data_IF_835857111424
#
_entry.id   IF_835857111424
#
_cell.length_a   1.000
_cell.length_b   1.000
_cell.length_c   1.000
_cell.angle_alpha   90.00
_cell.angle_beta   90.00
_cell.angle_gamma   90.00
#
_symmetry.space_group_name_H-M   'P 1'
#
loop_
_entity.id
_entity.type
_entity.pdbx_description
1 polymer ?
#
# COMPACT_ATOMS: atom_id res chain seq x y z
N UNK A 1 11.39 3.42 -9.29
CA UNK A 1 12.61 3.76 -8.63
C UNK A 1 12.34 3.77 -7.14
N UNK A 2 13.03 2.74 -6.62
CA UNK A 2 13.25 2.55 -5.02
C UNK A 2 13.10 4.25 -4.08
N UNK A 3 11.96 4.13 -2.87
CA UNK A 3 12.05 5.24 -2.40
C UNK A 3 12.75 5.02 -1.07
N UNK A 4 14.34 5.81 -1.29
CA UNK A 4 14.91 5.65 -0.17
C UNK A 4 14.98 6.70 1.14
N UNK A 5 13.97 7.84 0.76
CA UNK A 5 13.90 9.11 1.59
C UNK A 5 11.94 8.81 2.49
N UNK A 6 11.96 7.14 2.70
CA UNK A 6 10.82 6.78 3.38
C UNK A 6 11.40 6.56 4.72
N UNK A 7 10.39 6.79 5.83
CA UNK A 7 10.38 6.17 7.24
C UNK A 7 9.37 5.26 7.12
N UNK A 8 9.46 4.25 8.58
CA UNK A 8 8.00 3.46 9.01
C UNK A 8 7.03 3.89 8.19
N UNK A 9 7.55 2.67 7.11
CA UNK A 9 5.87 2.21 6.19
C UNK A 9 5.10 1.14 7.08
N UNK A 10 4.09 1.38 6.80
CA UNK A 10 2.94 0.44 7.30
C UNK A 10 2.05 0.16 6.06
N UNK A 11 2.11 -1.42 5.93
CA UNK A 11 0.92 -1.58 5.42
C UNK A 11 -0.35 -2.61 6.01
N UNK A 12 -1.08 -1.81 5.84
CA UNK A 12 -2.83 -2.40 6.34
C UNK A 12 -3.27 -3.26 5.24
N UNK A 13 -3.75 -4.38 5.62
CA UNK A 13 -4.70 -5.46 4.85
C UNK A 13 -5.67 -5.31 5.74
N UNK A 14 -6.92 -5.05 5.19
CA UNK A 14 -8.35 -5.35 5.92
C UNK A 14 -9.06 -6.38 4.80
N UNK A 15 -10.08 -7.01 5.31
CA UNK A 15 -11.10 -7.45 4.56
C UNK A 15 -12.52 -7.04 5.01
N UNK A 16 -13.50 -7.08 4.43
CA UNK A 16 -14.98 -6.77 5.01
C UNK A 16 -15.64 -8.28 5.14
N UNK A 17 -16.50 -8.07 6.19
CA UNK A 17 -17.24 -9.54 6.55
C UNK A 17 -18.17 -9.76 5.99
N UNK A 18 -18.75 -10.41 5.70
CA UNK A 18 -20.61 -10.40 5.11
C UNK A 18 -21.20 -11.64 5.99
N UNK A 19 -22.20 -11.32 6.64
CA UNK A 19 -22.46 -12.09 7.46
C UNK A 19 -23.92 -13.07 6.56
N UNK A 20 -23.29 -14.59 6.40
CA UNK A 20 -24.20 -15.13 5.58
C UNK A 20 -24.93 -16.99 6.34
N UNK A 21 -25.14 -16.42 7.35
CA UNK A 21 -25.78 -17.53 8.25
C UNK A 21 -27.16 -17.53 8.38
N UNK A 22 -26.88 -19.22 7.87
CA UNK A 22 -28.56 -19.87 7.72
C UNK A 22 -28.57 -20.76 8.77
N UNK A 23 -30.38 -21.21 8.65
CA UNK A 23 -30.85 -21.80 9.47
C UNK A 23 -29.98 -22.76 9.51
N UNK A 24 -29.26 -23.43 9.10
CA UNK A 24 -28.54 -24.93 8.27
C UNK A 24 -27.55 -24.89 9.49
N UNK A 25 -27.11 -23.85 9.45
CA UNK A 25 -25.09 -23.50 10.15
C UNK A 25 -25.70 -24.11 11.48
N UNK A 26 -26.16 -25.16 12.49
CA UNK A 26 -26.14 -25.59 13.65
C UNK A 26 -26.17 -24.42 14.66
N UNK A 27 -26.32 -23.18 14.70
CA UNK A 27 -26.50 -22.21 15.77
C UNK A 27 -25.13 -21.39 15.51
N UNK A 28 -24.24 -21.39 14.46
CA UNK A 28 -22.74 -20.87 14.20
C UNK A 28 -23.14 -19.69 13.55
N UNK A 29 -22.40 -18.81 13.62
CA UNK A 29 -21.80 -17.59 12.69
C UNK A 29 -21.31 -18.18 11.54
N UNK A 30 -22.08 -17.90 10.28
CA UNK A 30 -21.45 -18.05 9.23
C UNK A 30 -20.85 -16.46 8.50
N UNK A 31 -19.77 -16.47 8.48
CA UNK A 31 -19.03 -14.79 7.94
C UNK A 31 -18.15 -15.52 6.42
N UNK A 32 -18.34 -15.01 5.44
CA UNK A 32 -17.54 -14.54 3.95
C UNK A 32 -17.22 -13.31 3.76
N UNK A 33 -15.53 -13.43 3.51
CA UNK A 33 -15.07 -12.15 3.03
C UNK A 33 -15.46 -11.38 1.92
N UNK A 34 -15.09 -10.05 1.86
CA UNK A 34 -16.00 -9.74 0.67
C UNK A 34 -15.11 -8.80 -0.19
N UNK A 35 -14.69 -7.54 -0.19
CA UNK A 35 -14.12 -6.44 -0.59
C UNK A 35 -12.66 -6.48 0.34
N UNK A 36 -11.37 -6.53 -0.13
CA UNK A 36 -10.13 -6.60 0.45
C UNK A 36 -9.90 -4.63 0.42
N UNK A 37 -9.90 -4.56 1.50
CA UNK A 37 -9.68 -3.33 1.65
C UNK A 37 -7.99 -2.83 2.19
N UNK A 38 -7.29 -2.32 1.30
CA UNK A 38 -5.91 -1.81 1.84
C UNK A 38 -5.55 -0.40 2.23
N UNK A 39 -4.58 0.09 3.07
CA UNK A 39 -4.01 1.08 3.34
C UNK A 39 -2.11 1.42 3.53
N UNK A 40 -1.75 2.24 2.54
CA UNK A 40 -0.19 2.42 2.58
C UNK A 40 0.25 3.70 3.32
N UNK A 41 0.64 3.37 4.72
CA UNK A 41 0.77 4.74 5.43
C UNK A 41 2.33 4.58 5.53
N UNK A 42 3.16 5.87 5.10
CA UNK A 42 4.33 6.43 5.49
C UNK A 42 4.54 7.76 5.53
N UNK A 43 5.86 7.84 6.18
CA UNK A 43 6.43 9.39 6.44
C UNK A 43 7.43 9.24 5.00
N UNK A 44 7.96 10.22 4.75
CA UNK A 44 9.11 10.69 3.89
C UNK A 44 9.27 12.42 3.95
N UNK A 45 11.04 12.08 3.76
CA UNK A 45 11.70 13.17 3.59
C UNK A 45 11.07 14.60 2.34
N UNK A 46 11.25 15.15 3.04
CA UNK A 46 10.93 16.40 2.25
C UNK A 46 11.92 16.66 1.21
N UNK A 47 11.83 15.80 -0.05
CA UNK A 47 12.96 16.17 -1.28
C UNK A 47 12.76 16.04 -2.25
N UNK A 48 12.66 17.45 -2.93
CA UNK A 48 11.71 17.80 -4.39
C UNK A 48 13.10 17.50 -5.47
N UNK A 49 14.22 17.00 -5.17
CA UNK A 49 15.27 16.68 -6.26
C UNK A 49 14.80 15.01 -6.37
N UNK A 50 14.32 14.34 -5.03
CA UNK A 50 13.89 13.38 -5.45
C UNK A 50 12.38 13.35 -6.33
N UNK A 51 12.97 11.49 -7.52
CA UNK A 51 11.92 11.83 -8.43
C UNK A 51 10.72 10.16 -8.27
N UNK A 52 10.86 9.64 -7.10
CA UNK A 52 9.59 9.24 -6.39
C UNK A 52 8.55 10.50 -5.69
N UNK A 53 9.44 11.12 -4.69
CA UNK A 53 9.09 12.52 -4.16
C UNK A 53 7.61 13.42 -4.86
N UNK A 54 8.63 13.67 -6.03
CA UNK A 54 7.85 14.45 -7.24
C UNK A 54 6.81 13.65 -8.08
N UNK A 55 6.66 12.79 -8.18
CA UNK A 55 5.84 11.41 -8.27
C UNK A 55 4.97 11.62 -7.77
N UNK A 56 4.69 10.93 -6.04
CA UNK A 56 3.53 10.69 -4.87
C UNK A 56 3.40 12.46 -5.05
N UNK A 57 4.20 13.47 -5.11
CA UNK A 57 3.45 15.18 -5.03
C UNK A 57 2.29 15.22 -5.93
N UNK A 58 2.82 15.09 -7.41
CA UNK A 58 2.32 14.90 -8.47
C UNK A 58 0.82 14.57 -8.71
N UNK A 59 0.94 12.76 -8.23
CA UNK A 59 -0.06 11.70 -8.28
C UNK A 59 -1.30 12.61 -7.30
N UNK A 60 -0.68 13.32 -6.33
CA UNK A 60 -1.98 13.93 -5.14
C UNK A 60 -2.42 14.80 -5.93
N UNK A 61 -1.58 16.02 -6.52
CA UNK A 61 -2.39 17.08 -6.65
C UNK A 61 -2.92 16.88 -8.26
N UNK A 62 -2.93 16.19 -8.88
CA UNK A 62 -3.80 15.45 -10.36
C UNK A 62 -5.04 14.16 -10.23
N UNK A 63 -4.52 14.25 -9.06
CA UNK A 63 -5.56 12.90 -8.64
C UNK A 63 -5.37 11.37 -9.60
N UNK A 64 -4.10 11.46 -10.05
CA UNK A 64 -3.62 10.40 -10.87
C UNK A 64 -3.29 9.18 -10.08
N UNK A 65 -3.78 7.93 -10.45
CA UNK A 65 -3.31 6.80 -9.77
C UNK A 65 -1.61 6.86 -9.98
N UNK A 66 -0.90 5.99 -9.02
CA UNK A 66 0.48 5.92 -9.42
C UNK A 66 0.55 4.12 -8.62
N UNK A 67 1.12 3.51 -9.33
CA UNK A 67 1.88 2.20 -8.60
C UNK A 67 2.50 2.08 -7.97
N UNK A 68 2.29 1.29 -6.62
CA UNK A 68 3.15 1.20 -5.47
C UNK A 68 3.92 -0.39 -6.01
N UNK A 69 5.00 -0.75 -5.40
CA UNK A 69 5.67 -2.09 -5.36
C UNK A 69 6.09 -2.45 -3.25
N UNK A 70 5.21 -2.33 -2.65
CA UNK A 70 5.38 -2.56 -0.99
C UNK A 70 6.09 -4.24 -0.73
N UNK A 71 7.39 -3.93 -1.36
CA UNK A 71 7.87 -5.08 -1.00
C UNK A 71 8.84 -5.77 0.35
N UNK A 72 8.59 -6.58 1.10
CA UNK A 72 9.69 -7.34 2.10
C UNK A 72 10.97 -6.99 2.22
N UNK A 73 11.53 -6.90 1.24
CA UNK A 73 13.05 -6.71 0.47
C UNK A 73 13.38 -5.79 -1.14
N UNK A 74 14.76 -6.37 -1.47
CA UNK A 74 15.31 -5.64 -2.76
C UNK A 74 13.74 -6.19 -3.65
N UNK A 75 14.05 -5.41 -4.92
CA UNK A 75 13.11 -5.83 -5.94
C UNK A 75 13.69 -6.74 -6.75
N UNK A 76 13.34 -8.02 -6.99
CA UNK A 76 13.42 -9.20 -7.51
C UNK A 76 13.93 -10.33 -6.32
N UNK A 77 14.01 -9.77 -5.28
CA UNK A 77 13.94 -10.79 -3.82
C UNK A 77 12.86 -10.50 -2.84
N UNK A 78 12.14 -10.02 -2.75
CA UNK A 78 11.67 -9.12 -1.67
C UNK A 78 10.14 -9.56 -2.57
N UNK A 79 8.68 -9.93 -1.18
CA UNK A 79 7.32 -10.29 -1.29
C UNK A 79 6.60 -8.81 -1.14
N UNK A 80 5.56 -9.46 -1.59
CA UNK A 80 4.77 -7.78 -0.76
C UNK A 80 3.44 -7.33 -2.11
N UNK A 81 2.96 -6.34 -1.82
CA UNK A 81 1.44 -5.99 -2.70
C UNK A 81 2.44 -5.21 -3.25
N UNK A 82 1.87 -5.48 -4.76
CA UNK A 82 2.32 -4.57 -6.10
C UNK A 82 0.57 -4.17 -6.36
N UNK A 83 0.23 -3.27 -6.65
CA UNK A 83 -1.05 -2.47 -7.30
C UNK A 83 -0.96 -0.96 -7.37
N UNK A 84 -1.87 -0.22 -8.19
CA UNK A 84 -2.37 1.02 -8.15
C UNK A 84 -3.07 1.67 -6.54
N UNK A 85 -2.60 2.46 -6.47
CA UNK A 85 -2.96 3.58 -5.20
C UNK A 85 -3.36 4.84 -5.99
N UNK A 86 -4.30 5.19 -5.27
CA UNK A 86 -4.71 6.63 -5.21
C UNK A 86 -4.18 7.33 -4.11
N UNK A 87 -3.67 8.80 -4.27
CA UNK A 87 -2.95 9.42 -3.06
C UNK A 87 -4.36 10.01 -2.06
N UNK A 88 -4.60 9.75 -0.90
CA UNK A 88 -5.79 9.98 -0.44
C UNK A 88 -5.21 11.47 0.71
N UNK A 89 -3.99 11.26 1.24
CA UNK A 89 -3.87 12.08 2.66
C UNK A 89 -2.18 12.88 1.93
N UNK A 90 -1.92 13.95 2.06
CA UNK A 90 -0.49 14.28 1.63
C UNK A 90 -0.30 15.64 2.37
N UNK A 91 0.09 15.20 3.73
CA UNK A 91 0.42 16.50 4.82
C UNK A 91 1.91 16.77 5.20
N UNK A 92 2.45 17.78 4.63
CA UNK A 92 3.70 18.31 5.06
C UNK A 92 4.08 18.68 6.63
N UNK A 93 5.03 18.08 7.35
CA UNK A 93 5.15 18.52 8.83
C UNK A 93 6.49 19.14 8.73
N UNK A 94 6.85 20.11 9.84
CA UNK A 94 7.93 21.10 9.44
C UNK A 94 7.55 21.52 11.14
N UNK A 95 8.57 20.29 11.53
CA UNK A 95 8.94 20.64 13.12
C UNK A 95 10.54 21.59 13.43
N UNK A 96 10.73 22.20 14.27
CA UNK A 96 11.86 23.34 14.27
C UNK A 96 12.95 22.75 14.32
N UNK A 97 13.03 21.72 14.92
CA UNK A 97 14.12 20.89 15.13
C UNK A 97 15.06 19.53 14.46
N UNK A 98 14.17 19.49 12.98
CA UNK A 98 14.50 18.25 12.44
C UNK A 98 14.34 18.17 10.77
N UNK A 99 14.56 17.43 9.75
CA UNK A 99 13.85 17.92 8.43
C UNK A 99 12.53 17.95 8.88
N UNK A 100 12.36 18.73 7.18
CA UNK A 100 10.48 18.48 7.03
C UNK A 100 10.06 17.01 6.34
N UNK A 101 9.31 16.66 6.93
CA UNK A 101 9.10 15.26 6.38
C UNK A 101 7.20 15.71 5.85
N UNK A 102 6.69 14.28 5.20
CA UNK A 102 5.30 14.45 4.48
C UNK A 102 5.19 12.96 5.02
N UNK A 103 3.62 13.20 5.31
CA UNK A 103 2.82 11.54 6.24
C UNK A 103 2.03 11.46 4.85
N UNK A 104 2.18 10.57 4.08
CA UNK A 104 1.45 10.24 3.09
C UNK A 104 0.21 9.01 3.44
N UNK A 105 -0.45 8.88 3.10
CA UNK A 105 -1.55 7.27 2.36
C UNK A 105 -2.47 7.78 1.32
N UNK A 106 -2.02 6.12 1.04
CA UNK A 106 -2.31 5.54 -0.39
C UNK A 106 -3.91 4.56 -0.17
N UNK A 107 -4.27 4.71 -0.78
CA UNK A 107 -5.39 3.72 -1.08
C UNK A 107 -5.36 2.83 -1.98
N UNK A 108 -5.59 1.80 -2.42
CA UNK A 108 -5.85 0.78 -3.76
C UNK A 108 -6.52 1.71 -4.22
N UNK A 109 -6.82 1.68 -5.93
CA UNK A 109 -7.49 2.68 -6.58
C UNK A 109 -8.31 1.52 -7.90
N UNK A 110 -9.36 2.10 -8.31
CA UNK A 110 -9.64 1.30 -9.68
C UNK A 110 -8.35 1.50 -10.79
N UNK A 111 -7.92 0.60 -11.45
CA UNK A 111 -7.02 0.19 -12.22
C UNK A 111 -7.18 -1.00 -13.14
N UNK A 112 -6.74 -0.95 -14.83
CA UNK A 112 -6.50 -2.05 -15.60
C UNK A 112 -5.80 -3.15 -14.49
N UNK A 113 -5.31 -2.81 -13.80
CA UNK A 113 -3.88 -3.63 -13.25
C UNK A 113 -4.33 -4.12 -11.63
N UNK A 114 -5.04 -5.59 -11.73
CA UNK A 114 -5.44 -6.05 -10.41
C UNK A 114 -4.35 -5.77 -9.36
N UNK A 115 -4.74 -5.57 -8.21
CA UNK A 115 -3.72 -6.10 -6.97
C UNK A 115 -2.97 -7.31 -6.83
N UNK A 116 -1.91 -7.01 -7.32
CA UNK A 116 -0.96 -8.70 -7.24
C UNK A 116 -0.08 -8.69 -5.83
N UNK A 117 -0.27 -9.91 -5.04
CA UNK A 117 0.86 -10.16 -4.28
C UNK A 117 2.03 -10.95 -5.06
N UNK A 118 3.30 -10.18 -4.94
CA UNK A 118 4.05 -10.66 -6.08
C UNK A 118 5.15 -11.57 -4.86
N UNK A 119 5.65 -12.55 -5.20
CA UNK A 119 6.54 -13.49 -4.36
C UNK A 119 7.88 -13.93 -5.21
N UNK A 120 9.00 -12.65 -4.90
CA UNK A 120 10.29 -13.39 -5.85
C UNK A 120 11.10 -14.05 -5.22
N UNK A 121 10.73 -15.11 -3.80
CA UNK A 121 11.42 -15.96 -3.31
C UNK A 121 11.37 -17.19 -3.61
N UNK A 122 10.93 -17.92 -4.89
CA UNK A 122 11.40 -18.73 -4.98
C UNK A 122 11.71 -19.23 -6.30
N UNK A 123 13.12 -19.56 -6.19
CA UNK A 123 14.28 -20.02 -7.22
C UNK A 123 14.67 -21.29 -6.19
N UNK A 124 13.68 -22.22 -6.10
CA UNK A 124 14.00 -23.95 -6.02
C UNK A 124 13.31 -24.78 -4.97
N UNK A 125 12.87 -25.45 -5.56
CA UNK A 125 13.31 -27.13 -4.59
C UNK A 125 12.22 -27.83 -4.51
N UNK A 126 11.56 -28.99 -4.52
CA UNK A 126 11.47 -30.55 -4.28
C UNK A 126 10.01 -30.34 -3.22
N UNK A 127 8.60 -30.71 -3.70
CA UNK A 127 9.03 -32.32 -4.06
C UNK A 127 7.38 -32.26 -4.76
#
# INVERSE_FOLDING_TARGET
TELTNTKDVTLNLETGEADVSTRGNNGWRATVSTLKEGSIEFEMVWDTSDAGFTAIKNAYFNNDPIGFAVLDGESGSGQGLVADFSITNFTRNEPLEEAMTVSVTAKPTYSETPPVWTDSGVSGGGD
#
